data_IF_368088378694
#
_entry.id   IF_368088378694
#
_cell.length_a   1.000
_cell.length_b   1.000
_cell.length_c   1.000
_cell.angle_alpha   90.00
_cell.angle_beta   90.00
_cell.angle_gamma   90.00
#
_symmetry.space_group_name_H-M   'P 1'
#
loop_
_entity.id
_entity.type
_entity.pdbx_description
1 polymer ?
#
# COMPACT_ATOMS: atom_id res chain seq x y z
N UNK A 1 31.62 25.04 -47.87
CA UNK A 1 32.94 24.81 -46.90
C UNK A 1 31.78 24.32 -45.58
N UNK A 2 31.20 23.24 -45.31
CA UNK A 2 30.42 22.37 -44.58
C UNK A 2 31.41 21.99 -43.05
N UNK A 3 31.73 22.61 -42.26
CA UNK A 3 32.90 22.63 -41.09
C UNK A 3 32.11 21.31 -40.19
N UNK A 4 31.73 20.27 -40.25
CA UNK A 4 31.46 19.20 -39.37
C UNK A 4 32.23 19.18 -37.78
N UNK A 5 31.54 20.41 -37.23
CA UNK A 5 31.43 20.52 -35.68
C UNK A 5 31.39 19.09 -35.01
N UNK A 6 32.51 18.43 -34.99
CA UNK A 6 32.43 17.16 -34.26
C UNK A 6 32.89 17.18 -32.31
N UNK A 7 31.83 16.91 -31.60
CA UNK A 7 32.74 16.91 -29.92
C UNK A 7 33.74 16.68 -29.83
N UNK A 8 35.02 16.75 -28.99
CA UNK A 8 36.38 16.57 -28.87
C UNK A 8 36.33 14.66 -27.86
N UNK A 9 37.38 14.29 -28.34
CA UNK A 9 37.35 13.19 -26.95
C UNK A 9 37.30 13.92 -25.88
N UNK A 10 38.13 14.80 -25.47
CA UNK A 10 37.89 15.19 -24.42
C UNK A 10 36.72 15.68 -23.26
N UNK A 11 36.06 16.13 -24.74
CA UNK A 11 34.83 16.79 -24.05
C UNK A 11 33.72 15.60 -23.99
N UNK A 12 33.67 14.77 -24.65
CA UNK A 12 32.63 13.44 -24.50
C UNK A 12 33.23 13.32 -22.93
N UNK A 13 34.92 12.80 -22.78
CA UNK A 13 35.11 12.30 -21.01
C UNK A 13 34.58 13.36 -20.37
N UNK A 14 34.59 14.75 -20.05
CA UNK A 14 34.31 15.61 -19.63
C UNK A 14 33.12 15.45 -19.73
N UNK A 15 31.83 15.53 -19.75
CA UNK A 15 30.43 15.48 -20.37
C UNK A 15 30.20 14.32 -19.23
N UNK A 16 31.21 13.33 -19.31
CA UNK A 16 30.47 11.64 -18.60
C UNK A 16 30.97 11.89 -17.36
N UNK A 17 32.38 12.61 -17.19
CA UNK A 17 32.78 12.74 -15.48
C UNK A 17 31.48 13.37 -14.63
N UNK A 18 31.12 14.82 -15.43
CA UNK A 18 30.02 15.44 -14.57
C UNK A 18 28.70 14.82 -14.37
N UNK A 19 28.04 13.84 -15.18
CA UNK A 19 26.79 12.97 -15.75
C UNK A 19 27.14 11.96 -14.37
N UNK A 20 28.31 11.56 -14.40
CA UNK A 20 28.80 9.96 -13.51
C UNK A 20 28.33 10.76 -11.83
N UNK A 21 29.12 12.12 -11.74
CA UNK A 21 29.22 12.82 -10.18
C UNK A 21 27.04 13.01 -9.45
N UNK A 22 26.44 13.86 -10.84
CA UNK A 22 25.02 14.01 -10.86
C UNK A 22 24.69 12.94 -10.61
N UNK A 23 24.61 11.92 -11.41
CA UNK A 23 23.98 10.73 -11.11
C UNK A 23 23.91 9.87 -9.99
N UNK A 24 25.47 9.82 -9.41
CA UNK A 24 25.45 9.50 -8.21
C UNK A 24 24.67 9.87 -6.77
N UNK A 25 24.58 11.43 -6.93
CA UNK A 25 23.97 12.07 -6.36
C UNK A 25 22.42 11.69 -6.22
N UNK A 26 21.81 12.04 -7.59
CA UNK A 26 20.56 11.80 -8.06
C UNK A 26 20.03 10.39 -7.66
N UNK A 27 20.74 9.57 -7.97
CA UNK A 27 19.60 7.83 -8.27
C UNK A 27 19.40 7.44 -6.45
N UNK A 28 20.38 7.91 -5.28
CA UNK A 28 19.75 6.90 -4.22
C UNK A 28 18.36 8.15 -4.26
N UNK A 29 18.45 9.36 -4.13
CA UNK A 29 17.24 10.09 -3.84
C UNK A 29 15.64 9.77 -4.48
N UNK A 30 15.94 9.37 -5.80
CA UNK A 30 14.74 8.56 -6.55
C UNK A 30 14.28 7.41 -6.39
N UNK A 31 15.62 6.00 -5.51
CA UNK A 31 15.14 5.24 -5.29
C UNK A 31 14.03 5.15 -3.58
N UNK A 32 14.42 5.96 -3.12
CA UNK A 32 14.05 6.67 -1.80
C UNK A 32 12.15 6.94 -1.88
N UNK A 33 11.82 7.85 -3.50
CA UNK A 33 10.84 8.31 -3.73
C UNK A 33 10.04 7.14 -4.24
N UNK A 34 10.61 6.34 -4.82
CA UNK A 34 9.70 5.11 -5.24
C UNK A 34 9.48 3.86 -4.07
N UNK A 35 10.55 3.86 -3.41
CA UNK A 35 10.05 3.42 -2.07
C UNK A 35 8.49 3.82 -1.48
N UNK A 36 8.38 4.85 -0.64
CA UNK A 36 7.62 5.93 -0.45
C UNK A 36 6.16 5.72 -1.49
N UNK A 37 6.51 6.05 -2.66
CA UNK A 37 5.31 6.07 -3.28
C UNK A 37 4.57 4.78 -3.74
N UNK A 38 5.78 3.42 -3.45
CA UNK A 38 5.07 2.21 -3.01
C UNK A 38 4.24 1.88 -1.86
N UNK A 39 4.78 2.19 -0.71
CA UNK A 39 4.38 2.43 0.65
C UNK A 39 2.82 2.74 0.44
N UNK A 40 2.75 4.47 0.10
CA UNK A 40 1.57 5.33 0.26
C UNK A 40 0.27 4.72 -0.63
N UNK A 41 1.27 4.17 -1.93
CA UNK A 41 0.03 3.19 -2.93
C UNK A 41 -0.42 2.03 -2.50
N UNK A 42 0.09 1.44 -1.83
CA UNK A 42 -0.76 -0.09 -0.86
C UNK A 42 -0.94 0.73 0.27
N UNK A 43 -0.43 1.46 1.12
CA UNK A 43 -2.08 1.92 1.63
C UNK A 43 -3.16 2.62 1.31
N UNK A 44 -3.10 3.63 0.48
CA UNK A 44 -4.14 3.77 -0.13
C UNK A 44 -4.95 2.57 -0.21
N UNK A 45 -4.57 1.43 -1.40
CA UNK A 45 -5.44 0.58 -1.36
C UNK A 45 -6.24 0.52 -0.71
N UNK A 46 -5.24 -0.16 0.24
CA UNK A 46 -5.91 -0.43 1.94
C UNK A 46 -7.04 0.00 2.20
N UNK A 47 -7.10 1.62 2.69
CA UNK A 47 -7.67 2.42 3.14
C UNK A 47 -9.22 2.68 1.94
N UNK A 48 -9.04 2.57 0.62
CA UNK A 48 -9.82 2.39 -0.67
C UNK A 48 -10.65 1.29 -0.09
N UNK A 49 -9.73 0.00 0.44
CA UNK A 49 -10.99 -1.09 0.33
C UNK A 49 -11.68 -0.94 1.98
N UNK A 50 -11.15 -0.46 2.70
CA UNK A 50 -12.08 0.07 3.28
C UNK A 50 -13.55 1.28 3.24
N UNK A 51 -13.42 2.15 2.82
CA UNK A 51 -14.14 3.10 2.33
C UNK A 51 -15.15 2.00 1.16
N UNK A 52 -14.59 1.39 0.49
CA UNK A 52 -15.35 0.35 -0.15
C UNK A 52 -16.29 -0.53 0.31
N UNK A 53 -15.70 -0.97 1.16
CA UNK A 53 -16.55 -2.05 2.40
C UNK A 53 -17.44 -1.06 2.78
N UNK A 54 -17.25 -0.18 3.55
CA UNK A 54 -18.24 0.58 4.28
C UNK A 54 -19.65 1.11 3.06
N UNK A 55 -18.89 1.31 2.09
CA UNK A 55 -20.06 1.75 1.09
C UNK A 55 -21.29 0.51 0.13
N UNK A 56 -20.48 -0.60 0.27
CA UNK A 56 -21.02 -1.62 -0.04
C UNK A 56 -21.94 -2.10 0.90
N UNK A 57 -21.77 -2.11 2.20
CA UNK A 57 -22.53 -2.64 3.48
C UNK A 57 -23.83 -1.44 3.30
N UNK A 58 -23.25 -0.08 3.26
CA UNK A 58 -24.35 0.86 3.03
C UNK A 58 -25.33 0.91 2.13
N UNK A 59 -24.92 0.29 0.41
CA UNK A 59 -25.85 0.05 -0.42
C UNK A 59 -26.66 -0.79 -0.53
N UNK A 60 -26.56 -2.36 0.24
CA UNK A 60 -26.79 -3.38 0.01
C UNK A 60 -27.74 -3.27 1.28
N UNK A 61 -27.78 -2.89 2.49
CA UNK A 61 -28.37 -3.02 3.46
C UNK A 61 -27.65 -4.25 4.41
N UNK A 62 -27.05 -5.21 4.54
CA UNK A 62 -26.28 -6.08 5.26
C UNK A 62 -24.32 -5.83 5.22
N UNK A 63 -24.23 -6.65 6.14
CA UNK A 63 -23.05 -6.54 6.59
C UNK A 63 -22.23 -6.94 5.21
N UNK A 64 -20.98 -6.11 5.58
CA UNK A 64 -19.69 -6.40 4.49
C UNK A 64 -18.60 -7.10 5.53
N UNK A 65 -17.44 -7.67 4.96
CA UNK A 65 -16.44 -7.93 5.83
C UNK A 65 -15.51 -7.69 4.99
N UNK A 66 -14.25 -7.25 5.08
CA UNK A 66 -13.15 -7.38 4.73
C UNK A 66 -12.27 -8.19 5.47
N UNK A 67 -11.55 -9.17 4.75
CA UNK A 67 -10.84 -10.41 5.30
C UNK A 67 -9.45 -10.78 4.69
N UNK A 68 -8.40 -10.86 5.69
CA UNK A 68 -7.29 -11.36 5.17
C UNK A 68 -7.49 -12.79 3.87
N UNK A 69 -6.83 -13.07 3.62
CA UNK A 69 -6.58 -14.36 2.82
C UNK A 69 -5.30 -15.42 3.36
N UNK A 70 -5.07 -14.33 4.90
CA UNK A 70 -4.46 -15.47 5.27
C UNK A 70 -5.12 -15.62 6.81
N UNK A 71 -4.95 -16.85 7.33
CA UNK A 71 -5.61 -16.76 9.30
C UNK A 71 -5.18 -16.75 9.58
N UNK A 72 -3.73 -15.99 9.90
CA UNK A 72 -3.79 -14.96 10.76
C UNK A 72 -3.77 -13.49 10.57
N UNK A 73 -3.50 -12.41 11.34
CA UNK A 73 -3.65 -11.15 11.25
C UNK A 73 -2.72 -10.54 10.04
N UNK A 74 -1.98 -11.38 9.51
CA UNK A 74 -0.95 -11.06 7.93
C UNK A 74 -2.42 -10.86 6.93
N UNK A 75 -1.77 -9.54 6.14
CA UNK A 75 -2.59 -8.92 5.45
C UNK A 75 -2.20 -8.89 3.62
N UNK A 76 -0.50 -9.40 3.61
CA UNK A 76 0.10 -9.31 3.06
C UNK A 76 0.01 -10.76 2.02
N UNK A 77 -0.82 -11.66 2.04
CA UNK A 77 -1.06 -12.71 1.37
C UNK A 77 -2.77 -12.58 0.15
N UNK A 78 -2.74 -11.03 0.85
CA UNK A 78 -4.02 -10.55 0.15
C UNK A 78 -4.93 -10.77 0.80
N UNK A 79 -6.15 -9.79 0.72
CA UNK A 79 -8.01 -10.06 1.64
C UNK A 79 -8.70 -10.12 -0.20
N UNK A 80 -10.10 -10.20 0.73
CA UNK A 80 -11.61 -10.05 0.39
C UNK A 80 -12.15 -9.27 0.81
N UNK A 81 -13.20 -8.67 0.10
CA UNK A 81 -14.43 -8.18 0.66
C UNK A 81 -15.79 -9.04 0.39
N UNK A 82 -16.30 -9.66 1.17
CA UNK A 82 -17.41 -10.70 1.29
C UNK A 82 -18.91 -10.08 1.95
N UNK A 83 -20.26 -10.57 2.07
CA UNK A 83 -20.54 -10.26 2.56
C UNK A 83 -21.43 -11.09 3.51
N UNK A 84 -20.82 -10.69 5.00
CA UNK A 84 -20.98 -11.41 6.23
C UNK A 84 -19.91 -12.80 6.27
N UNK A 85 -19.37 -12.95 5.48
CA UNK A 85 -18.37 -14.22 5.55
C UNK A 85 -17.29 -14.13 6.32
N UNK A 86 -16.36 -14.92 6.87
CA UNK A 86 -15.53 -14.97 7.74
C UNK A 86 -14.05 -15.14 6.96
N UNK A 87 -14.42 -16.12 5.80
CA UNK A 87 -12.75 -16.39 5.28
C UNK A 87 -13.32 -15.69 3.39
N UNK A 88 -12.35 -16.35 2.97
CA UNK A 88 -12.01 -15.46 1.52
C UNK A 88 -13.16 -16.71 0.61
N UNK A 89 -13.47 -17.49 1.30
CA UNK A 89 -14.64 -18.93 0.11
C UNK A 89 -15.68 -18.12 -0.08
N UNK A 90 -16.34 -18.83 -1.53
CA UNK A 90 -17.94 -18.58 -1.56
C UNK A 90 -17.85 -17.13 -2.23
N UNK A 91 -19.14 -16.15 -1.93
CA UNK A 91 -19.43 -15.22 -3.05
C UNK A 91 -18.74 -13.96 -2.41
N UNK A 92 -17.42 -13.40 -3.24
CA UNK A 92 -16.79 -12.36 -2.83
C UNK A 92 -16.88 -11.62 -4.20
N UNK A 93 -16.90 -10.41 -3.24
CA UNK A 93 -17.35 -8.71 -3.83
C UNK A 93 -16.19 -8.24 -4.91
N UNK A 94 -15.37 -8.29 -4.06
CA UNK A 94 -13.88 -7.88 -4.47
C UNK A 94 -12.54 -8.66 -4.01
N UNK A 95 -11.43 -9.15 -4.34
CA UNK A 95 -10.12 -8.96 -4.45
C UNK A 95 -9.34 -8.45 -4.24
N UNK A 96 -7.97 -8.51 -3.59
CA UNK A 96 -7.26 -7.95 -4.12
C UNK A 96 -5.92 -8.47 -3.72
N UNK A 97 -4.73 -8.21 -4.23
CA UNK A 97 -3.90 -8.60 -4.37
C UNK A 97 -2.62 -9.03 -3.57
N UNK A 98 -2.28 -9.82 -2.80
CA UNK A 98 -0.85 -9.82 -2.66
C UNK A 98 -0.02 -8.75 -2.57
N UNK A 99 0.81 -7.94 -1.59
CA UNK A 99 1.58 -7.12 -1.47
C UNK A 99 2.54 -7.35 -2.14
N UNK A 100 3.17 -6.03 -3.21
CA UNK A 100 4.60 -6.79 -3.74
C UNK A 100 5.60 -5.63 -3.41
N UNK A 101 6.86 -5.91 -3.86
CA UNK A 101 7.88 -5.07 -3.46
C UNK A 101 8.49 -5.30 -2.22
N UNK A 102 8.39 -6.05 -2.28
CA UNK A 102 8.70 -6.52 -0.15
C UNK A 102 7.93 -6.10 1.09
N UNK A 103 6.74 -5.48 0.29
CA UNK A 103 5.65 -5.05 1.83
C UNK A 103 5.02 -6.43 2.50
N UNK A 104 5.23 -5.88 3.58
CA UNK A 104 4.81 -6.94 4.38
C UNK A 104 3.36 -5.71 5.35
N UNK A 105 2.16 -6.20 5.11
CA UNK A 105 0.93 -5.97 5.85
C UNK A 105 0.60 -6.43 6.71
N UNK A 106 0.70 -6.06 8.19
CA UNK A 106 0.31 -6.86 9.14
C UNK A 106 -0.86 -5.98 9.98
N UNK A 107 -1.67 -6.91 10.81
CA UNK A 107 -2.84 -6.14 11.63
C UNK A 107 -2.83 -6.92 12.95
N UNK A 108 -3.86 -6.45 13.77
CA UNK A 108 -4.00 -7.43 14.93
C UNK A 108 -5.50 -8.23 15.38
N UNK A 109 -6.04 -7.81 13.51
CA UNK A 109 -7.40 -8.37 13.48
C UNK A 109 -7.26 -8.88 11.81
N UNK A 110 -7.69 -10.17 11.74
CA UNK A 110 -7.88 -10.78 10.14
C UNK A 110 -9.33 -10.31 9.80
N UNK A 111 -10.35 -10.21 10.32
CA UNK A 111 -11.49 -9.60 9.70
C UNK A 111 -12.05 -8.02 10.27
N UNK A 112 -12.41 -7.55 9.81
CA UNK A 112 -13.02 -6.21 9.81
C UNK A 112 -14.47 -6.09 8.80
N UNK A 113 -15.29 -6.06 9.74
CA UNK A 113 -17.18 -6.16 9.29
C UNK A 113 -17.33 -5.03 9.65
N UNK A 114 -18.40 -4.51 8.09
CA UNK A 114 -18.98 -2.68 8.26
C UNK A 114 -20.76 -3.60 8.44
N UNK A 115 -21.21 -2.83 9.53
CA UNK A 115 -22.87 -2.85 8.85
C UNK A 115 -23.13 -2.08 7.95
N UNK A 116 -24.74 -2.03 7.95
CA UNK A 116 -25.20 -1.87 6.84
C UNK A 116 -25.46 0.35 7.00
N UNK A 117 -25.12 0.30 8.10
CA UNK A 117 -24.72 1.97 8.38
C UNK A 117 -23.76 2.56 8.09
N UNK A 118 -22.56 1.49 7.70
CA UNK A 118 -20.87 1.60 7.46
C UNK A 118 -20.90 1.81 8.88
N UNK A 119 -21.10 1.14 10.14
CA UNK A 119 -19.91 1.57 11.46
C UNK A 119 -19.11 0.12 11.43
N UNK A 120 -18.42 -0.26 12.20
CA UNK A 120 -17.66 -1.42 12.55
C UNK A 120 -18.52 -2.12 13.16
N UNK A 121 -18.72 -3.42 13.05
CA UNK A 121 -19.46 -4.40 13.62
C UNK A 121 -18.39 -5.45 14.67
N UNK A 122 -17.04 -5.19 14.21
CA UNK A 122 -16.12 -5.46 14.73
C UNK A 122 -15.56 -4.59 15.67
N UNK A 123 -15.08 -4.41 16.59
CA UNK A 123 -13.51 -3.92 17.49
C UNK A 123 -12.53 -2.97 16.09
N UNK A 124 -12.04 -1.33 16.52
CA UNK A 124 -11.34 -1.17 15.83
C UNK A 124 -9.93 -1.85 15.92
N UNK A 125 -9.07 -1.36 15.01
CA UNK A 125 -7.78 -1.52 14.76
C UNK A 125 -6.70 -1.15 14.21
N UNK A 126 -6.04 -1.87 13.85
CA UNK A 126 -4.58 -0.96 13.33
C UNK A 126 -3.96 -1.91 12.57
N UNK A 127 -3.62 -1.62 11.70
CA UNK A 127 -2.60 -2.50 10.59
C UNK A 127 -0.87 -1.70 10.77
N UNK A 128 -0.52 -2.19 10.24
CA UNK A 128 1.62 -1.86 9.95
C UNK A 128 1.69 -2.53 8.44
N UNK A 129 2.03 -1.54 7.30
CA UNK A 129 2.72 -1.78 6.53
C UNK A 129 4.35 -1.26 6.62
N UNK A 130 4.72 -1.99 6.29
CA UNK A 130 6.42 -2.06 6.15
C UNK A 130 7.03 -2.60 5.13
N UNK A 131 8.14 -1.96 5.05
CA UNK A 131 9.41 -2.37 3.56
C UNK A 131 9.80 -3.25 4.65
N UNK A 132 10.41 -4.88 3.95
CA UNK A 132 10.55 -5.89 4.79
C UNK A 132 12.41 -5.08 4.77
N UNK A 133 13.05 -4.84 3.72
CA UNK A 133 14.44 -4.40 4.02
C UNK A 133 15.06 -2.78 5.19
N UNK A 134 13.35 -2.05 5.35
CA UNK A 134 13.41 -0.88 5.49
C UNK A 134 13.26 -0.51 6.80
N UNK A 135 13.35 0.95 7.70
CA UNK A 135 12.50 1.60 8.37
C UNK A 135 11.32 2.49 8.53
N UNK A 136 10.96 2.68 7.21
CA UNK A 136 9.58 2.95 6.56
C UNK A 136 8.60 2.08 6.35
N UNK A 137 7.20 2.72 6.93
CA UNK A 137 5.79 2.38 6.74
C UNK A 137 5.40 3.11 6.83
N UNK A 138 3.89 2.69 7.17
CA UNK A 138 2.51 3.18 7.29
C UNK A 138 1.64 2.51 8.56
N UNK A 139 1.14 3.18 9.20
CA UNK A 139 -0.11 2.43 10.20
C UNK A 139 -1.72 3.32 9.58
N UNK A 140 -1.69 1.81 9.40
CA UNK A 140 -3.37 2.47 8.59
C UNK A 140 -4.53 2.43 10.30
N UNK A 141 -5.06 2.71 10.89
CA UNK A 141 -6.09 2.99 12.37
C UNK A 141 -7.74 2.43 10.98
N UNK A 142 -8.50 2.16 11.63
CA UNK A 142 -9.89 1.64 11.49
C UNK A 142 -10.76 2.20 12.65
N UNK A 143 -11.04 3.04 12.89
CA UNK A 143 -12.01 3.61 13.78
C UNK A 143 -13.43 2.99 14.41
N UNK A 144 -13.97 2.67 15.00
CA UNK A 144 -15.41 2.00 14.93
C UNK A 144 -16.53 2.73 14.00
N UNK A 145 -16.34 4.19 13.86
CA UNK A 145 -17.13 4.80 12.52
C UNK A 145 -16.64 4.02 11.39
N UNK A 146 -15.76 2.76 11.01
CA UNK A 146 -15.97 2.66 9.45
C UNK A 146 -14.83 3.46 9.21
N UNK A 147 -14.03 4.56 9.08
CA UNK A 147 -13.29 5.31 8.55
C UNK A 147 -11.57 4.48 8.96
N UNK A 148 -10.99 4.67 7.72
CA UNK A 148 -9.37 4.22 7.73
C UNK A 148 -8.61 5.63 7.47
N UNK A 149 -7.21 5.76 8.60
CA UNK A 149 -6.96 6.81 8.29
C UNK A 149 -5.09 6.30 8.08
N UNK A 150 -4.49 6.86 7.19
CA UNK A 150 -3.05 6.44 7.21
C UNK A 150 -1.66 7.25 7.90
N UNK A 151 -1.20 7.02 9.03
CA UNK A 151 -0.02 7.45 9.11
C UNK A 151 1.67 7.17 9.07
N UNK A 152 2.38 7.85 8.51
CA UNK A 152 3.88 7.31 8.67
C UNK A 152 4.26 6.88 10.05
N UNK A 153 4.97 6.05 10.09
CA UNK A 153 5.99 5.54 10.93
C UNK A 153 7.32 4.64 10.63
N UNK A 154 7.75 4.65 11.60
CA UNK A 154 9.19 3.79 12.05
C UNK A 154 8.51 2.68 12.15
N UNK A 155 9.08 1.56 11.53
CA UNK A 155 9.01 0.20 11.36
C UNK A 155 10.01 -0.74 12.28
N UNK A 156 9.12 -1.77 13.48
CA UNK A 156 10.00 -1.91 14.15
C UNK A 156 11.03 -2.45 14.06
#
# INVERSE_FOLDING_TARGET
MHRNKGFTLLELLMTIIIVSIVASIALPSFLSVIERNQLSSQANSFIGAVSMARSEAAKRGVTMSLISNSTTSDWSSGWCLTPGATNCTGTVTHKYPPTAGGLVLSGNRSIFSFDARGYLSTSSGTLTLCKSSGKEGQQITINAAGRANGQRITCP
#
